data_IF_274585110117
#
_entry.id   IF_274585110117
#
_cell.length_a   1.000
_cell.length_b   1.000
_cell.length_c   1.000
_cell.angle_alpha   90.00
_cell.angle_beta   90.00
_cell.angle_gamma   90.00
#
_symmetry.space_group_name_H-M   'P 1'
#
loop_
_entity.id
_entity.type
_entity.pdbx_description
1 polymer ?
#
# COMPACT_ATOMS: atom_id res chain seq x y z
N UNK A 1 -2.42 -23.69 36.27
CA UNK A 1 -1.86 -22.44 36.36
C UNK A 1 -1.58 -22.17 34.36
N UNK A 2 -1.96 -21.19 34.16
CA UNK A 2 -1.75 -21.98 32.44
C UNK A 2 0.00 -21.53 31.88
N UNK A 3 0.33 -22.27 31.00
CA UNK A 3 1.13 -22.64 30.55
C UNK A 3 1.80 -20.75 29.74
N UNK A 4 2.93 -21.19 29.79
CA UNK A 4 3.98 -19.93 28.70
C UNK A 4 3.28 -19.89 28.24
N UNK A 5 2.92 -21.17 27.09
CA UNK A 5 2.76 -20.65 24.97
C UNK A 5 1.31 -20.26 25.66
N UNK A 6 0.63 -20.80 26.44
CA UNK A 6 -1.09 -20.13 26.59
C UNK A 6 -1.33 -19.03 26.99
N UNK A 7 -0.14 -18.06 27.80
CA UNK A 7 0.19 -16.95 28.36
C UNK A 7 0.05 -16.03 26.61
N UNK A 8 1.37 -16.51 26.21
CA UNK A 8 1.86 -15.81 24.92
C UNK A 8 0.73 -15.82 23.95
N UNK A 9 0.20 -16.91 23.54
CA UNK A 9 -1.20 -17.43 22.36
C UNK A 9 -1.60 -16.15 22.74
N UNK A 10 -2.22 -15.96 23.93
CA UNK A 10 -3.90 -15.55 24.47
C UNK A 10 -2.81 -13.79 24.26
N UNK A 11 -1.96 -13.30 24.56
CA UNK A 11 -1.70 -12.11 24.56
C UNK A 11 -1.92 -11.48 22.70
N UNK A 12 -1.14 -12.69 21.81
CA UNK A 12 -1.24 -12.51 20.51
C UNK A 12 -2.36 -12.62 19.79
N UNK A 13 -3.25 -12.72 20.47
CA UNK A 13 -4.92 -13.19 20.32
C UNK A 13 -5.43 -11.78 20.41
N UNK A 14 -5.13 -11.57 21.58
CA UNK A 14 -5.78 -10.12 22.06
C UNK A 14 -4.96 -8.69 20.87
N UNK A 15 -3.93 -8.54 20.88
CA UNK A 15 -3.20 -7.58 19.81
C UNK A 15 -4.03 -7.98 18.41
N UNK A 16 -3.99 -9.55 18.00
CA UNK A 16 -4.90 -9.67 16.46
C UNK A 16 -6.16 -8.96 16.60
N UNK A 17 -6.86 -8.96 17.50
CA UNK A 17 -8.22 -8.88 18.24
C UNK A 17 -8.42 -7.26 17.77
N UNK A 18 -7.10 -6.46 18.40
CA UNK A 18 -7.19 -4.82 18.66
C UNK A 18 -6.76 -4.41 17.18
N UNK A 19 -5.93 -4.99 16.67
CA UNK A 19 -5.82 -4.83 14.40
C UNK A 19 -6.28 -4.64 13.99
N UNK A 20 -7.54 -6.11 14.38
CA UNK A 20 -8.79 -6.07 13.60
C UNK A 20 -9.66 -4.95 13.85
N UNK A 21 -9.84 -4.66 14.97
CA UNK A 21 -10.66 -3.39 15.06
C UNK A 21 -10.19 -1.98 14.68
N UNK A 22 -9.10 -1.60 15.09
CA UNK A 22 -8.12 -0.27 14.42
C UNK A 22 -8.22 -0.42 13.36
N UNK A 23 -8.47 -1.38 12.40
CA UNK A 23 -8.15 -1.84 10.85
C UNK A 23 -9.53 -1.14 10.28
N UNK A 24 -10.62 -1.85 11.05
CA UNK A 24 -11.98 -1.14 10.56
C UNK A 24 -11.90 0.28 11.67
N UNK A 25 -11.72 0.50 12.70
CA UNK A 25 -11.77 2.25 13.16
C UNK A 25 -11.50 3.37 11.82
N UNK A 26 -10.01 2.57 11.60
CA UNK A 26 -9.47 3.48 10.02
C UNK A 26 -10.18 3.05 8.58
N UNK A 27 -10.98 2.20 8.48
CA UNK A 27 -11.80 2.29 6.95
C UNK A 27 -12.03 3.56 6.24
N UNK A 28 -11.64 3.67 5.57
CA UNK A 28 -12.27 4.86 4.66
C UNK A 28 -13.84 4.47 4.19
N UNK A 29 -14.29 3.89 4.38
CA UNK A 29 -16.06 3.45 4.09
C UNK A 29 -16.57 2.15 5.02
N UNK A 30 -17.98 2.42 5.03
CA UNK A 30 -18.64 1.47 6.47
C UNK A 30 -19.90 1.00 5.35
N UNK A 31 -19.95 -0.51 5.16
CA UNK A 31 -21.40 -0.65 5.24
C UNK A 31 -22.19 -1.18 6.62
N UNK A 32 -23.30 -1.27 6.04
CA UNK A 32 -23.72 -1.90 7.29
C UNK A 32 -23.66 -3.29 8.15
N UNK A 33 -22.56 -3.95 6.95
CA UNK A 33 -22.42 -5.08 7.59
C UNK A 33 -20.89 -4.39 8.30
N UNK A 34 -19.90 -3.61 7.96
CA UNK A 34 -18.70 -2.97 8.38
C UNK A 34 -19.35 -2.91 10.27
N UNK A 35 -20.44 -1.83 10.08
CA UNK A 35 -20.99 -1.32 11.51
C UNK A 35 -21.41 -2.56 12.59
N UNK A 36 -21.57 -3.72 12.20
CA UNK A 36 -22.02 -4.78 12.92
C UNK A 36 -20.37 -5.28 13.03
N UNK A 37 -19.73 -5.82 12.15
CA UNK A 37 -18.45 -6.31 12.44
C UNK A 37 -17.47 -5.26 13.48
N UNK A 38 -17.35 -3.72 12.89
CA UNK A 38 -17.04 -3.05 14.30
C UNK A 38 -17.45 -3.50 15.56
N UNK A 39 -18.97 -3.29 15.96
CA UNK A 39 -20.09 -3.65 17.36
C UNK A 39 -18.83 -4.78 17.66
N UNK A 40 -19.58 -6.20 16.97
CA UNK A 40 -18.77 -7.41 17.52
C UNK A 40 -16.95 -6.96 17.89
N UNK A 41 -16.47 -6.64 17.17
CA UNK A 41 -14.76 -6.27 17.16
C UNK A 41 -14.47 -5.85 18.65
N UNK A 42 -14.77 -4.44 18.57
CA UNK A 42 -14.80 -4.08 19.55
C UNK A 42 -15.28 -4.32 21.32
N UNK A 43 -16.29 -5.24 21.00
CA UNK A 43 -17.14 -5.64 21.87
C UNK A 43 -15.88 -7.16 22.37
N UNK A 44 -15.11 -8.09 21.52
CA UNK A 44 -14.11 -8.68 22.32
C UNK A 44 -13.07 -8.01 22.15
N UNK A 45 -12.34 -7.07 21.73
CA UNK A 45 -11.36 -6.39 22.63
C UNK A 45 -11.34 -5.88 23.39
N UNK A 46 -12.58 -5.32 24.38
CA UNK A 46 -13.09 -4.94 25.40
C UNK A 46 -12.97 -6.18 26.12
N UNK A 47 -13.60 -7.18 26.23
CA UNK A 47 -13.26 -8.41 26.84
C UNK A 47 -12.34 -9.43 27.13
N UNK A 48 -11.65 -8.97 26.35
CA UNK A 48 -10.16 -9.51 25.85
C UNK A 48 -8.80 -8.69 26.39
N UNK A 49 -8.88 -7.40 26.90
CA UNK A 49 -8.22 -6.67 27.18
C UNK A 49 -8.56 -6.51 28.51
N UNK A 50 -9.46 -6.52 29.67
CA UNK A 50 -9.97 -7.19 31.07
C UNK A 50 -9.66 -8.07 30.90
N UNK A 51 -9.85 -9.52 30.54
CA UNK A 51 -9.29 -10.61 30.89
C UNK A 51 -7.60 -10.84 31.10
N UNK A 52 -6.87 -9.98 30.30
CA UNK A 52 -5.66 -9.99 30.20
C UNK A 52 -4.92 -9.08 31.12
N UNK A 53 -5.36 -7.83 31.86
CA UNK A 53 -4.58 -6.96 31.53
C UNK A 53 -5.99 -6.12 32.32
N UNK A 54 -6.70 -6.62 33.41
CA UNK A 54 -8.11 -5.83 34.46
C UNK A 54 -7.29 -4.79 34.99
N UNK A 55 -6.19 -4.84 35.48
CA UNK A 55 -5.51 -3.75 36.47
C UNK A 55 -4.85 -2.20 35.44
N UNK A 56 -5.01 -2.52 34.36
CA UNK A 56 -4.25 -1.74 33.36
C UNK A 56 -5.73 -0.68 32.58
N UNK A 57 -6.80 -1.56 32.39
CA UNK A 57 -8.08 -1.11 31.53
C UNK A 57 -9.58 -0.93 31.76
N UNK A 58 -9.55 -1.45 32.90
CA UNK A 58 -10.77 -1.52 33.89
C UNK A 58 -11.72 0.19 33.90
N UNK A 59 -10.81 1.00 34.30
CA UNK A 59 -11.22 2.10 34.17
C UNK A 59 -10.78 3.31 33.54
N UNK A 60 -10.32 2.84 32.41
CA UNK A 60 -9.40 3.51 31.33
C UNK A 60 -10.67 4.26 30.46
N UNK A 61 -11.28 5.45 30.33
CA UNK A 61 -11.99 6.39 29.63
C UNK A 61 -11.95 6.28 27.99
N UNK A 62 -10.47 5.83 27.87
CA UNK A 62 -10.38 5.13 26.55
C UNK A 62 -11.29 4.02 26.25
N UNK A 63 -10.87 3.28 26.71
CA UNK A 63 -11.72 1.73 26.43
C UNK A 63 -13.62 1.62 26.70
N UNK A 64 -13.93 2.63 27.67
CA UNK A 64 -15.49 2.94 27.59
C UNK A 64 -15.60 4.00 26.34
N UNK A 65 -14.48 4.85 25.45
CA UNK A 65 -15.26 5.50 24.80
C UNK A 65 -15.44 4.27 23.36
N UNK A 66 -14.88 3.16 23.36
CA UNK A 66 -14.75 2.18 22.43
C UNK A 66 -16.14 1.72 22.08
N UNK A 67 -16.84 1.59 23.36
CA UNK A 67 -18.55 1.40 23.07
C UNK A 67 -19.05 2.39 22.45
N UNK A 68 -19.17 3.23 22.33
CA UNK A 68 -19.63 4.98 21.74
C UNK A 68 -18.91 4.71 20.34
N UNK A 69 -18.06 4.05 19.67
CA UNK A 69 -17.39 4.19 18.26
C UNK A 69 -18.53 3.77 17.20
N UNK A 70 -19.28 2.72 17.46
CA UNK A 70 -20.48 2.36 16.17
C UNK A 70 -21.36 3.39 15.95
N UNK A 71 -21.53 4.25 17.34
CA UNK A 71 -23.02 5.43 16.91
C UNK A 71 -22.50 6.64 16.40
N UNK A 72 -20.44 7.13 16.84
CA UNK A 72 -20.06 7.97 15.81
C UNK A 72 -19.67 7.46 14.45
N UNK A 73 -19.38 6.63 14.08
CA UNK A 73 -18.98 6.20 12.92
C UNK A 73 -20.51 6.12 12.37
N UNK A 74 -21.95 5.85 12.89
CA UNK A 74 -22.89 6.43 12.18
C UNK A 74 -23.25 7.61 11.95
N UNK A 75 -23.35 8.31 12.98
CA UNK A 75 -23.07 9.59 12.95
C UNK A 75 -22.13 10.42 12.37
N UNK A 76 -21.31 9.75 11.45
CA UNK A 76 -20.31 10.97 11.28
C UNK A 76 -20.07 10.40 9.55
N UNK A 77 -20.31 8.51 9.39
CA UNK A 77 -20.46 7.83 8.35
C UNK A 77 -18.79 7.10 8.34
N UNK A 78 -18.18 7.70 8.97
CA UNK A 78 -16.44 6.83 9.54
C UNK A 78 -15.77 7.29 10.80
N UNK A 79 -15.43 6.51 11.04
CA UNK A 79 -14.81 6.84 12.35
C UNK A 79 -13.75 7.87 12.29
N UNK A 80 -12.66 7.49 11.04
CA UNK A 80 -11.78 8.67 10.30
C UNK A 80 -12.30 10.08 10.13
N UNK A 81 -13.88 9.96 10.14
CA UNK A 81 -14.21 11.37 10.34
C UNK A 81 -14.97 12.30 11.45
N UNK A 82 -14.03 11.80 12.45
CA UNK A 82 -13.79 11.87 14.37
C UNK A 82 -12.30 11.79 14.46
N UNK A 83 -11.65 11.64 13.42
CA UNK A 83 -10.01 11.76 14.30
C UNK A 83 -9.51 13.01 14.20
N UNK A 84 -8.87 12.69 15.39
CA UNK A 84 -7.65 13.91 16.01
C UNK A 84 -6.56 14.48 14.67
N UNK A 85 -6.17 13.32 14.10
CA UNK A 85 -5.73 13.99 13.35
C UNK A 85 -5.97 14.96 11.63
N UNK A 86 -7.50 14.75 11.61
CA UNK A 86 -7.93 15.09 10.90
C UNK A 86 -8.60 16.57 11.39
N UNK A 87 -9.03 16.69 12.74
CA UNK A 87 -8.96 17.88 13.13
C UNK A 87 -7.85 18.96 13.46
N UNK A 88 -6.34 18.31 13.58
CA UNK A 88 -5.22 18.90 13.87
C UNK A 88 -5.02 19.32 12.18
N UNK A 89 -5.19 18.82 11.51
CA UNK A 89 -5.44 19.56 9.87
C UNK A 89 -6.13 20.70 9.36
N UNK A 90 -7.38 20.67 9.94
CA UNK A 90 -8.36 21.58 10.31
C UNK A 90 -7.67 22.99 10.57
N UNK A 91 -7.71 22.62 12.14
CA UNK A 91 -7.13 23.55 12.65
C UNK A 91 -5.92 24.42 11.88
N UNK A 92 -5.02 24.12 11.63
CA UNK A 92 -4.31 24.40 10.34
C UNK A 92 -4.55 25.49 9.16
N UNK A 93 -5.59 24.48 8.89
CA UNK A 93 -6.14 25.84 7.45
C UNK A 93 -6.81 27.01 8.38
N UNK A 94 -7.39 26.53 9.25
CA UNK A 94 -8.04 27.61 10.00
C UNK A 94 -7.30 28.98 10.51
N UNK A 95 -6.60 28.19 10.89
CA UNK A 95 -5.31 29.61 11.55
C UNK A 95 -4.58 29.99 10.21
N UNK A 96 -4.47 29.31 9.05
CA UNK A 96 -3.74 30.23 7.94
C UNK A 96 -4.97 31.30 7.54
N UNK A 97 -6.45 30.74 7.56
CA UNK A 97 -7.41 31.68 6.96
C UNK A 97 -7.70 32.76 7.80
N UNK A 98 -7.23 32.81 8.96
CA UNK A 98 -8.02 34.40 9.90
C UNK A 98 -7.60 35.21 9.03
N UNK A 99 -6.00 35.19 8.83
CA UNK A 99 -5.51 36.91 8.15
C UNK A 99 -6.42 37.25 7.31
N UNK A 100 -7.11 36.49 6.41
CA UNK A 100 -7.54 37.10 5.44
C UNK A 100 -9.20 37.19 5.10
N UNK A 101 -9.70 37.16 6.94
CA UNK A 101 -11.00 37.08 7.27
C UNK A 101 -11.39 38.44 7.82
N UNK A 102 -10.97 39.40 7.76
CA UNK A 102 -11.30 41.20 8.03
C UNK A 102 -12.78 41.11 7.68
N UNK A 103 -13.42 41.79 8.81
CA UNK A 103 -14.83 42.24 8.53
C UNK A 103 -15.50 40.83 8.44
N UNK A 104 -15.08 39.83 8.68
CA UNK A 104 -16.22 38.62 8.31
C UNK A 104 -16.00 38.12 10.37
N UNK A 105 -17.41 37.32 10.20
CA UNK A 105 -17.86 36.48 11.41
C UNK A 105 -16.61 35.26 11.37
N UNK A 106 -15.97 35.19 12.26
CA UNK A 106 -14.83 34.20 12.00
C UNK A 106 -15.15 33.26 12.36
N UNK A 107 -15.73 33.05 13.74
CA UNK A 107 -16.66 31.41 14.33
C UNK A 107 -17.93 31.17 13.56
N UNK A 108 -19.04 32.28 13.17
CA UNK A 108 -19.57 31.69 12.26
C UNK A 108 -19.51 30.91 10.76
N UNK A 109 -18.28 31.42 10.18
CA UNK A 109 -17.74 31.56 8.48
C UNK A 109 -16.92 29.90 9.06
N UNK A 110 -16.04 29.62 10.11
CA UNK A 110 -15.78 28.66 9.98
C UNK A 110 -16.14 27.69 10.58
N UNK A 111 -17.29 27.57 11.27
CA UNK A 111 -18.12 26.47 11.71
C UNK A 111 -19.04 26.00 10.50
N UNK A 112 -19.62 27.45 9.76
CA UNK A 112 -20.58 26.82 8.61
C UNK A 112 -19.61 25.84 7.71
N UNK A 113 -18.65 26.36 7.59
CA UNK A 113 -17.33 25.60 6.58
C UNK A 113 -17.23 24.31 7.07
N UNK A 114 -17.03 24.27 8.12
CA UNK A 114 -16.55 22.88 8.86
C UNK A 114 -17.65 21.97 8.81
N UNK A 115 -19.28 22.72 9.29
CA UNK A 115 -19.91 21.64 8.61
C UNK A 115 -20.91 21.35 7.57
N UNK A 116 -20.77 22.36 6.44
CA UNK A 116 -20.18 21.91 5.36
C UNK A 116 -19.56 20.91 4.72
N UNK A 117 -17.85 21.00 4.85
CA UNK A 117 -17.46 19.68 4.68
C UNK A 117 -17.26 18.56 5.43
N UNK A 118 -18.15 18.80 6.76
CA UNK A 118 -18.62 16.98 7.15
C UNK A 118 -19.65 17.06 6.81
N UNK A 119 -20.78 17.65 6.18
CA UNK A 119 -22.03 16.89 5.48
C UNK A 119 -21.43 16.28 4.20
N UNK A 120 -20.82 16.58 3.29
CA UNK A 120 -20.38 16.33 2.04
C UNK A 120 -19.41 14.75 2.27
N UNK A 121 -18.18 14.93 3.41
CA UNK A 121 -17.37 14.21 3.58
C UNK A 121 -18.66 12.68 4.54
N UNK A 122 -19.29 13.09 5.57
CA UNK A 122 -20.72 11.82 5.64
C UNK A 122 -21.29 11.59 4.46
N UNK A 123 -22.11 12.03 3.36
CA UNK A 123 -21.95 11.90 2.02
C UNK A 123 -21.59 10.87 1.51
N UNK A 124 -20.41 11.27 0.73
CA UNK A 124 -19.40 10.65 0.76
C UNK A 124 -19.16 9.29 0.68
N UNK A 125 -18.68 9.43 2.05
CA UNK A 125 -18.44 8.26 2.53
C UNK A 125 -19.88 6.58 2.99
N UNK A 126 -20.85 7.39 2.36
CA UNK A 126 -22.22 6.14 2.36
C UNK A 126 -23.05 6.90 3.24
N UNK A 127 -22.97 7.66 4.01
CA UNK A 127 -23.87 8.41 4.86
C UNK A 127 -25.36 8.63 4.30
N UNK A 128 -26.12 8.14 5.29
CA UNK A 128 -27.93 8.94 4.33
C UNK A 128 -28.72 9.67 5.43
N UNK A 129 -29.59 10.29 4.66
CA UNK A 129 -30.31 11.26 5.58
C UNK A 129 -31.55 10.73 5.00
N UNK A 130 -32.63 10.12 5.89
CA UNK A 130 -33.68 9.84 5.26
C UNK A 130 -34.42 10.65 4.84
N UNK A 131 -34.47 12.07 5.09
CA UNK A 131 -35.25 13.12 4.84
C UNK A 131 -35.11 13.37 2.98
N UNK A 132 -33.92 12.80 2.67
CA UNK A 132 -33.28 13.14 1.38
C UNK A 132 -32.79 11.54 0.75
N UNK A 133 -33.79 11.10 0.59
CA UNK A 133 -33.55 9.41 -0.10
C UNK A 133 -32.73 9.87 -1.34
N UNK A 134 -32.80 10.41 -2.09
CA UNK A 134 -32.28 10.43 -3.75
C UNK A 134 -30.74 11.05 -3.40
N UNK A 135 -30.64 12.16 -2.23
CA UNK A 135 -29.08 12.65 -2.35
C UNK A 135 -27.87 11.87 -2.36
N UNK A 136 -27.73 10.72 -2.01
CA UNK A 136 -26.99 9.63 -2.19
C UNK A 136 -26.13 9.24 -3.43
N UNK A 137 -27.08 8.74 -4.36
CA UNK A 137 -27.07 8.30 -5.45
C UNK A 137 -26.53 9.92 -6.19
N UNK A 138 -26.46 11.08 -5.73
CA UNK A 138 -25.86 12.01 -6.89
C UNK A 138 -24.52 11.85 -6.18
N UNK A 139 -23.86 11.87 -4.64
CA UNK A 139 -23.30 12.05 -4.21
C UNK A 139 -21.94 10.65 -4.76
N UNK A 140 -22.85 9.68 -4.69
CA UNK A 140 -21.97 8.14 -5.35
C UNK A 140 -21.43 8.32 -6.70
N UNK A 141 -22.33 8.99 -7.26
CA UNK A 141 -21.83 9.66 -8.79
C UNK A 141 -20.46 10.30 -9.19
N UNK A 142 -20.39 11.18 -8.05
CA UNK A 142 -19.30 12.29 -7.74
C UNK A 142 -18.32 11.55 -7.49
N UNK A 143 -18.41 10.71 -6.39
CA UNK A 143 -17.39 9.92 -6.11
C UNK A 143 -16.70 9.05 -7.09
N UNK A 144 -17.74 8.30 -8.15
CA UNK A 144 -16.57 7.26 -9.00
C UNK A 144 -16.52 8.42 -10.73
N UNK A 145 -16.84 9.48 -10.19
CA UNK A 145 -15.85 10.51 -11.16
C UNK A 145 -14.35 10.85 -11.49
N UNK A 146 -13.90 9.91 -12.20
CA UNK A 146 -12.25 10.12 -11.89
C UNK A 146 -11.79 11.67 -12.13
N UNK A 147 -12.48 12.76 -12.10
CA UNK A 147 -11.46 14.29 -11.90
C UNK A 147 -12.11 15.00 -10.79
N UNK A 148 -13.86 14.26 -10.28
CA UNK A 148 -13.80 14.32 -9.12
C UNK A 148 -13.17 13.93 -7.84
N UNK A 149 -13.01 12.66 -8.13
CA UNK A 149 -12.77 11.46 -7.15
C UNK A 149 -11.39 12.43 -6.39
N UNK A 150 -10.65 12.56 -7.29
CA UNK A 150 -9.41 13.17 -6.31
C UNK A 150 -9.49 14.62 -5.62
N UNK A 151 -10.58 15.06 -6.15
CA UNK A 151 -10.91 16.23 -5.19
C UNK A 151 -11.19 15.59 -3.85
N UNK A 152 -12.48 14.68 -3.54
CA UNK A 152 -13.23 13.84 -2.77
C UNK A 152 -12.20 13.11 -1.77
N UNK A 153 -11.36 12.66 -2.31
CA UNK A 153 -10.43 11.43 -2.04
C UNK A 153 -10.21 12.24 -0.30
N UNK A 154 -9.74 13.15 -0.63
CA UNK A 154 -8.71 13.68 0.59
C UNK A 154 -9.84 14.76 1.46
N UNK A 155 -9.39 14.67 3.08
CA UNK A 155 -10.56 15.94 3.59
C UNK A 155 -9.88 17.18 2.91
N UNK A 156 -9.00 17.48 2.42
CA UNK A 156 -8.45 18.48 1.89
C UNK A 156 -7.46 18.72 0.65
N UNK A 157 -7.49 19.22 -0.17
CA UNK A 157 -6.54 19.82 -1.13
C UNK A 157 -5.19 19.57 -0.78
N UNK A 158 -4.15 18.88 -0.32
CA UNK A 158 -3.47 19.01 -0.15
C UNK A 158 -1.97 18.82 -1.64
N UNK A 159 -1.40 19.89 -1.87
CA UNK A 159 -0.29 19.96 -2.06
C UNK A 159 0.62 18.88 -2.11
N UNK A 160 0.64 17.49 -2.36
CA UNK A 160 1.16 16.70 -2.10
C UNK A 160 2.63 17.07 -2.85
N UNK A 161 3.61 17.80 -2.23
CA UNK A 161 4.44 17.78 -2.37
C UNK A 161 5.96 16.90 -1.87
N UNK A 162 6.25 15.75 -2.11
CA UNK A 162 7.21 14.76 -2.01
C UNK A 162 8.67 15.83 -2.51
N UNK A 163 8.52 15.93 -0.97
CA UNK A 163 10.19 16.59 -1.21
C UNK A 163 11.11 15.58 -1.35
N UNK A 164 11.19 15.78 -2.78
CA UNK A 164 12.56 14.95 -3.39
C UNK A 164 13.75 14.84 -2.49
N UNK A 165 14.08 14.60 -1.06
CA UNK A 165 15.84 14.42 -0.88
C UNK A 165 16.67 14.15 -1.55
N UNK A 166 17.82 15.26 -1.65
CA UNK A 166 18.60 15.68 -2.73
C UNK A 166 20.01 14.68 -2.31
N UNK A 167 19.89 13.34 -1.33
CA UNK A 167 20.89 12.85 -1.40
C UNK A 167 21.00 11.46 -1.76
N UNK A 168 20.56 11.25 -2.85
CA UNK A 168 20.70 10.31 -3.47
C UNK A 168 21.22 9.83 -5.29
N UNK A 169 22.55 9.21 -5.23
CA UNK A 169 23.16 9.47 -6.35
C UNK A 169 22.31 8.75 -7.76
N UNK A 170 22.08 9.61 -8.37
CA UNK A 170 21.19 9.49 -9.74
C UNK A 170 22.05 8.99 -10.55
N UNK A 171 21.57 8.27 -11.29
CA UNK A 171 22.41 8.01 -12.68
C UNK A 171 22.09 8.44 -13.82
N UNK A 172 22.94 9.25 -14.51
CA UNK A 172 22.55 9.91 -15.71
C UNK A 172 22.13 9.62 -16.81
N UNK A 173 21.66 8.28 -16.76
CA UNK A 173 21.32 7.18 -18.09
C UNK A 173 20.02 7.61 -18.30
N UNK A 174 20.11 7.93 -19.87
CA UNK A 174 18.66 8.07 -19.99
C UNK A 174 17.72 6.56 -20.52
N UNK A 175 17.48 6.68 -19.62
CA UNK A 175 16.29 5.36 -19.86
C UNK A 175 14.95 5.83 -20.15
N UNK A 176 14.32 4.78 -21.00
CA UNK A 176 12.91 5.50 -22.09
C UNK A 176 12.06 4.50 -21.55
N UNK A 177 10.93 4.15 -21.63
CA UNK A 177 9.81 3.45 -21.41
C UNK A 177 9.08 3.26 -22.79
N UNK A 178 8.24 2.22 -23.07
CA UNK A 178 7.46 1.76 -24.20
C UNK A 178 6.02 2.40 -23.73
N UNK A 179 5.72 2.20 -23.10
CA UNK A 179 4.47 3.32 -22.14
C UNK A 179 4.58 4.69 -22.22
N UNK A 180 4.41 5.48 -22.95
CA UNK A 180 3.97 6.66 -22.64
C UNK A 180 3.56 7.51 -21.24
N UNK A 181 2.63 6.78 -20.63
CA UNK A 181 2.11 7.01 -19.49
C UNK A 181 3.56 6.96 -18.37
N UNK A 182 4.52 6.36 -18.65
CA UNK A 182 5.56 5.95 -17.55
C UNK A 182 6.82 7.53 -17.98
N UNK A 183 7.23 7.92 -17.38
CA UNK A 183 7.84 9.61 -17.56
C UNK A 183 9.49 9.34 -16.48
N UNK A 184 9.68 10.50 -16.21
CA UNK A 184 10.83 10.43 -15.01
C UNK A 184 11.66 9.80 -14.74
N UNK A 185 11.95 8.39 -15.27
CA UNK A 185 12.48 7.60 -15.17
C UNK A 185 13.99 7.89 -14.60
N UNK A 186 13.93 8.10 -12.83
CA UNK A 186 15.76 8.07 -12.27
C UNK A 186 16.19 6.38 -11.09
N UNK A 187 17.22 6.28 -11.81
CA UNK A 187 18.01 4.97 -10.97
C UNK A 187 18.81 5.31 -9.79
N UNK A 188 18.64 4.89 -9.05
CA UNK A 188 19.30 5.30 -7.50
C UNK A 188 20.37 3.66 -7.04
N UNK A 189 21.73 4.30 -6.97
CA UNK A 189 22.38 2.93 -6.22
C UNK A 189 22.72 2.31 -6.76
N UNK A 190 23.39 2.30 -8.23
CA UNK A 190 24.55 1.25 -9.35
C UNK A 190 25.08 0.17 -8.19
N UNK A 191 24.34 -1.06 -8.33
CA UNK A 191 25.16 -2.32 -7.48
C UNK A 191 26.76 -2.06 -7.85
N UNK A 192 27.43 -2.48 -7.13
CA UNK A 192 28.56 -2.88 -7.57
C UNK A 192 29.08 -4.75 -7.83
N UNK A 193 30.27 -4.79 -8.55
CA UNK A 193 30.12 -6.28 -9.15
C UNK A 193 30.30 -7.28 -7.71
N UNK A 194 30.92 -6.73 -6.42
CA UNK A 194 31.04 -7.12 -5.12
C UNK A 194 29.40 -7.77 -4.87
N UNK A 195 28.55 -6.31 -5.01
CA UNK A 195 26.59 -6.60 -4.70
C UNK A 195 26.46 -7.55 -5.31
N UNK A 196 26.67 -7.01 -7.04
CA UNK A 196 26.15 -8.28 -7.89
C UNK A 196 26.26 -9.77 -7.25
N UNK A 197 27.56 -10.39 -7.40
CA UNK A 197 28.34 -11.68 -7.06
C UNK A 197 27.57 -12.33 -6.10
N UNK A 198 27.18 -11.01 -4.64
CA UNK A 198 26.29 -11.92 -3.31
C UNK A 198 25.26 -11.84 -4.20
N UNK A 199 24.55 -11.70 -4.16
CA UNK A 199 23.24 -11.61 -4.33
C UNK A 199 23.02 -12.40 -5.57
N UNK A 200 23.96 -13.52 -6.29
CA UNK A 200 23.95 -14.46 -7.28
C UNK A 200 23.22 -13.79 -8.60
N UNK A 201 23.12 -12.85 -9.13
CA UNK A 201 22.87 -11.81 -10.24
C UNK A 201 23.77 -11.83 -11.51
N UNK A 202 22.73 -12.48 -12.79
CA UNK A 202 23.95 -12.67 -13.96
C UNK A 202 24.22 -11.06 -14.28
N UNK A 203 25.92 -10.80 -14.67
CA UNK A 203 26.31 -9.69 -14.97
C UNK A 203 26.03 -9.58 -16.62
N UNK A 204 25.81 -11.03 -16.99
CA UNK A 204 25.67 -10.68 -18.87
C UNK A 204 24.84 -12.08 -18.94
N UNK A 205 23.95 -11.52 -19.98
CA UNK A 205 22.38 -12.54 -20.66
C UNK A 205 23.30 -13.97 -21.27
N UNK A 206 22.83 -14.81 -20.42
CA UNK A 206 23.91 -16.31 -20.70
C UNK A 206 22.33 -16.49 -21.56
N UNK A 207 22.33 -17.23 -23.04
CA UNK A 207 21.61 -17.67 -23.95
C UNK A 207 20.53 -18.63 -23.72
N UNK A 208 21.60 -19.48 -22.65
CA UNK A 208 20.51 -20.86 -21.23
C UNK A 208 19.93 -20.59 -20.41
N UNK A 209 19.95 -19.22 -20.20
CA UNK A 209 19.25 -18.90 -18.94
C UNK A 209 17.90 -18.67 -18.89
N UNK A 210 17.40 -18.83 -18.32
CA UNK A 210 16.04 -18.33 -18.02
C UNK A 210 15.60 -17.13 -17.99
N UNK A 211 16.39 -16.40 -16.97
CA UNK A 211 16.34 -14.76 -17.24
C UNK A 211 16.94 -14.04 -18.46
N UNK A 212 17.67 -14.42 -19.02
CA UNK A 212 17.44 -14.18 -20.60
C UNK A 212 16.47 -14.32 -21.48
N UNK A 213 16.34 -15.66 -21.26
CA UNK A 213 14.66 -16.27 -22.10
C UNK A 213 13.45 -15.28 -21.11
N UNK A 214 13.63 -14.95 -20.39
CA UNK A 214 12.38 -13.79 -19.82
C UNK A 214 12.25 -12.46 -20.27
N UNK A 215 13.75 -12.00 -20.62
CA UNK A 215 13.94 -10.51 -21.36
C UNK A 215 13.39 -10.27 -22.03
N UNK A 216 13.93 -11.54 -23.02
CA UNK A 216 13.41 -11.76 -24.32
C UNK A 216 11.90 -11.39 -24.91
N UNK A 217 10.99 -12.44 -23.82
CA UNK A 217 9.11 -12.36 -23.63
C UNK A 217 9.60 -10.94 -23.37
N UNK A 218 10.02 -10.34 -22.12
CA UNK A 218 9.39 -9.17 -22.15
C UNK A 218 9.54 -8.04 -23.09
N UNK A 219 10.54 -8.14 -24.04
CA UNK A 219 10.51 -7.12 -25.03
C UNK A 219 9.34 -7.53 -26.18
N UNK A 220 9.19 -8.91 -26.44
CA UNK A 220 8.68 -9.73 -27.91
C UNK A 220 6.92 -9.28 -27.16
N UNK A 221 6.61 -9.92 -25.74
CA UNK A 221 5.16 -9.86 -25.40
C UNK A 221 4.73 -8.30 -24.99
N UNK A 222 5.59 -7.53 -24.43
CA UNK A 222 5.06 -6.65 -23.68
C UNK A 222 5.19 -5.18 -24.60
N UNK A 223 6.59 -5.50 -25.08
CA UNK A 223 6.93 -3.86 -25.61
C UNK A 223 7.27 -4.47 -26.95
N UNK A 224 5.97 -5.02 -27.39
CA UNK A 224 6.03 -5.82 -29.60
C UNK A 224 7.64 -5.40 -29.89
N UNK A 225 8.74 -5.80 -29.42
CA UNK A 225 9.98 -5.81 -30.33
C UNK A 225 10.61 -6.92 -29.87
N UNK A 226 10.24 -7.88 -30.91
CA UNK A 226 10.57 -9.03 -31.58
C UNK A 226 11.89 -9.15 -32.32
N UNK A 227 12.72 -9.31 -31.68
CA UNK A 227 14.03 -9.66 -32.10
C UNK A 227 15.21 -10.23 -31.26
N UNK A 228 16.57 -10.79 -31.56
CA UNK A 228 17.35 -11.46 -31.07
C UNK A 228 18.30 -10.33 -30.26
N UNK A 229 18.31 -10.67 -29.38
CA UNK A 229 19.15 -9.57 -28.47
C UNK A 229 20.45 -9.29 -28.85
N UNK A 230 21.22 -8.38 -29.25
CA UNK A 230 22.72 -7.83 -29.77
C UNK A 230 23.42 -7.64 -28.48
N UNK A 231 22.90 -6.44 -27.65
CA UNK A 231 23.34 -6.24 -25.98
C UNK A 231 23.05 -7.25 -24.98
N UNK A 232 24.31 -7.33 -24.48
CA UNK A 232 24.02 -8.89 -23.63
C UNK A 232 24.67 -7.79 -22.04
N UNK A 233 25.11 -7.09 -22.06
CA UNK A 233 25.25 -6.36 -20.12
C UNK A 233 24.19 -5.92 -19.97
N UNK A 234 23.99 -6.29 -18.31
CA UNK A 234 23.00 -5.87 -17.70
C UNK A 234 23.36 -4.64 -16.71
N UNK A 235 22.87 -3.73 -16.12
CA UNK A 235 22.91 -2.76 -14.70
C UNK A 235 21.65 -2.84 -14.04
N UNK A 236 22.14 -3.41 -12.89
CA UNK A 236 21.33 -3.45 -11.50
C UNK A 236 21.80 -2.34 -11.00
N UNK A 237 20.34 -1.84 -9.92
CA UNK A 237 19.65 -0.65 -9.40
C UNK A 237 19.41 -1.01 -7.96
N UNK A 238 19.54 -0.37 -7.02
CA UNK A 238 18.59 -0.98 -5.50
C UNK A 238 17.27 -0.02 -5.87
N UNK A 239 16.99 1.03 -6.35
CA UNK A 239 16.33 1.74 -6.70
C UNK A 239 16.12 2.29 -7.82
N UNK A 240 14.32 1.83 -8.04
CA UNK A 240 14.04 3.13 -9.58
C UNK A 240 12.91 3.71 -9.08
N UNK A 241 12.71 5.17 -9.62
CA UNK A 241 12.13 6.00 -9.61
C UNK A 241 11.16 6.72 -10.65
N UNK A 242 10.34 6.51 -10.73
CA UNK A 242 9.20 7.13 -11.55
C UNK A 242 8.00 7.63 -12.08
N UNK A 243 7.31 8.47 -12.80
CA UNK A 243 6.22 9.48 -12.86
C UNK A 243 5.40 8.20 -13.91
N UNK A 244 4.44 8.02 -13.34
CA UNK A 244 3.31 7.16 -13.78
C UNK A 244 1.68 8.39 -14.30
N UNK A 245 1.59 8.88 -15.57
CA UNK A 245 0.38 9.27 -15.80
C UNK A 245 -0.69 8.57 -16.40
N UNK A 246 -1.85 9.25 -15.47
CA UNK A 246 -3.42 8.28 -15.87
C UNK A 246 -3.44 8.29 -17.49
N UNK A 247 -4.72 7.97 -17.94
CA UNK A 247 -5.13 8.11 -19.40
C UNK A 247 -4.79 9.44 -19.94
N UNK A 248 -5.51 10.54 -19.72
CA UNK A 248 -5.77 11.39 -19.88
C UNK A 248 -4.31 12.17 -20.00
N UNK A 249 -3.32 12.08 -18.68
CA UNK A 249 -2.01 12.91 -18.66
C UNK A 249 -2.17 13.85 -17.74
N UNK A 250 -2.77 13.91 -17.07
CA UNK A 250 -3.64 14.72 -16.04
C UNK A 250 -3.05 14.63 -14.75
N UNK A 251 -2.96 13.37 -14.23
CA UNK A 251 -2.23 12.98 -12.78
C UNK A 251 -1.37 12.28 -12.65
N UNK A 252 -0.51 12.68 -11.70
CA UNK A 252 0.51 12.03 -11.78
C UNK A 252 1.05 10.55 -10.34
N UNK A 253 1.24 9.36 -10.59
CA UNK A 253 1.28 8.71 -9.32
C UNK A 253 2.82 8.94 -9.72
N UNK A 254 3.60 8.84 -8.24
CA UNK A 254 4.79 8.80 -8.43
C UNK A 254 5.07 7.41 -7.63
N UNK A 255 5.72 6.73 -8.33
CA UNK A 255 6.27 5.06 -8.04
C UNK A 255 7.48 5.55 -7.54
N UNK A 256 8.24 4.37 -6.22
CA UNK A 256 9.53 4.46 -5.54
C UNK A 256 9.66 2.95 -5.57
N UNK A 257 10.41 2.01 -6.89
CA UNK A 257 10.73 0.97 -5.85
C UNK A 257 11.74 0.52 -5.29
N UNK A 258 11.80 -0.35 -4.97
CA UNK A 258 13.44 -0.83 -4.07
C UNK A 258 13.58 -2.13 -4.34
N UNK A 259 14.32 -2.87 -4.15
CA UNK A 259 15.04 -4.31 -4.56
C UNK A 259 14.40 -4.96 -2.79
N UNK A 260 13.73 -5.90 -2.88
CA UNK A 260 12.80 -6.61 -1.53
C UNK A 260 11.43 -5.82 -1.62
N UNK A 261 11.00 -4.90 -2.13
CA UNK A 261 9.73 -4.23 -1.75
C UNK A 261 8.11 -5.73 -2.57
N UNK A 262 7.29 -5.57 -1.97
CA UNK A 262 6.66 -6.70 -2.85
C UNK A 262 5.54 -5.84 -3.33
N UNK A 263 5.22 -6.35 -5.17
CA UNK A 263 4.58 -5.72 -5.60
C UNK A 263 3.48 -6.39 -5.94
N UNK A 264 2.19 -5.29 -6.55
CA UNK A 264 0.99 -5.93 -6.97
C UNK A 264 0.79 -5.98 -8.45
N UNK A 265 0.91 -7.40 -9.07
CA UNK A 265 0.51 -7.85 -10.79
C UNK A 265 -0.46 -7.95 -10.72
N UNK A 266 -1.53 -7.15 -11.86
CA UNK A 266 -3.05 -7.75 -12.23
C UNK A 266 -2.75 -8.94 -13.33
N UNK A 267 -3.28 -10.01 -12.40
CA UNK A 267 -3.39 -10.93 -13.88
C UNK A 267 -4.89 -11.09 -14.19
N UNK A 268 -5.21 -11.62 -15.22
CA UNK A 268 -6.39 -11.35 -16.10
C UNK A 268 -7.64 -11.62 -15.23
N UNK A 269 -7.90 -12.13 -14.02
CA UNK A 269 -8.86 -12.13 -13.11
C UNK A 269 -8.57 -12.01 -11.59
N UNK A 270 -6.93 -12.22 -11.67
CA UNK A 270 -6.91 -12.24 -10.10
C UNK A 270 -5.91 -11.41 -9.61
N UNK A 271 -5.85 -10.71 -8.48
CA UNK A 271 -4.66 -10.03 -7.96
C UNK A 271 -3.17 -11.03 -7.65
N UNK A 272 -2.22 -10.93 -7.81
CA UNK A 272 -1.24 -11.56 -8.18
C UNK A 272 0.11 -10.43 -7.16
N UNK A 273 0.46 -11.31 -6.06
CA UNK A 273 1.62 -10.51 -5.79
C UNK A 273 3.26 -11.40 -6.03
N UNK A 274 4.20 -10.34 -5.85
CA UNK A 274 5.78 -10.47 -5.79
C UNK A 274 6.85 -9.73 -5.47
N UNK A 275 7.57 -10.47 -5.16
CA UNK A 275 8.57 -9.48 -4.28
C UNK A 275 9.74 -8.98 -5.33
N UNK A 276 9.97 -8.07 -5.76
CA UNK A 276 11.40 -7.33 -5.98
C UNK A 276 12.16 -8.19 -6.06
N UNK A 277 12.56 -9.35 -7.11
CA UNK A 277 14.26 -9.52 -6.79
C UNK A 277 15.54 -8.66 -7.23
N UNK A 278 15.14 -8.02 -8.11
CA UNK A 278 15.83 -6.91 -8.53
C UNK A 278 15.49 -6.47 -9.29
N UNK A 279 16.39 -4.70 -9.68
CA UNK A 279 16.19 -3.65 -10.65
C UNK A 279 16.99 -4.12 -11.83
N UNK A 280 16.56 -3.61 -13.14
CA UNK A 280 17.89 -3.49 -13.57
C UNK A 280 17.20 -2.62 -14.83
N UNK A 281 18.63 -2.08 -15.92
CA UNK A 281 18.25 -1.49 -16.67
C UNK A 281 19.19 -2.27 -18.16
N UNK A 282 18.72 -2.64 -19.41
CA UNK A 282 19.31 -3.23 -20.29
C UNK A 282 18.60 -2.40 -22.25
N UNK A 283 20.12 -2.29 -22.68
CA UNK A 283 20.18 -1.95 -23.73
C UNK A 283 19.41 -2.65 -25.32
N UNK A 284 18.38 -2.33 -25.64
CA UNK A 284 17.92 -2.95 -26.81
C UNK A 284 18.31 -2.35 -28.34
N UNK A 285 18.23 -3.42 -29.10
CA UNK A 285 18.99 -2.90 -30.18
C UNK A 285 18.84 -2.10 -31.20
N UNK A 286 17.65 -1.30 -30.79
CA UNK A 286 17.34 0.41 -31.30
C UNK A 286 18.65 1.35 -30.72
N UNK A 287 19.74 0.56 -29.73
CA UNK A 287 20.38 1.73 -29.27
C UNK A 287 19.66 1.81 -27.97
N UNK A 288 18.51 1.79 -27.60
CA UNK A 288 17.86 2.90 -26.01
C UNK A 288 18.39 1.51 -25.10
N UNK A 289 17.95 2.33 -23.96
CA UNK A 289 17.74 1.53 -22.48
C UNK A 289 16.80 1.73 -21.55
N UNK A 290 16.42 0.82 -21.74
CA UNK A 290 14.88 0.05 -20.68
C UNK A 290 15.45 -0.41 -19.63
N UNK A 291 14.59 -0.18 -18.31
CA UNK A 291 14.12 -0.47 -17.53
C UNK A 291 13.32 -1.39 -17.13
N UNK A 292 13.82 -2.29 -15.90
CA UNK A 292 13.08 -3.64 -15.91
C UNK A 292 13.25 -3.84 -14.49
N UNK A 293 12.32 -5.23 -14.17
CA UNK A 293 11.83 -5.54 -12.52
C UNK A 293 11.83 -6.85 -13.41
N UNK A 294 12.83 -7.60 -12.17
CA UNK A 294 12.84 -9.08 -11.60
C UNK A 294 12.56 -9.24 -10.57
N UNK A 295 11.59 -10.21 -10.26
CA UNK A 295 10.55 -10.59 -9.35
C UNK A 295 10.77 -12.30 -9.11
N UNK A 296 9.86 -12.18 -7.93
CA UNK A 296 9.74 -13.78 -7.30
C UNK A 296 8.08 -13.87 -7.15
N UNK A 297 7.62 -14.56 -7.61
CA UNK A 297 5.84 -14.62 -7.47
C UNK A 297 5.70 -15.13 -5.96
N UNK A 298 5.15 -14.74 -5.33
CA UNK A 298 4.26 -15.23 -3.89
C UNK A 298 2.70 -16.30 -4.88
N UNK A 299 2.64 -17.22 -4.40
CA UNK A 299 1.98 -18.17 -3.79
C UNK A 299 1.13 -17.88 -2.75
N UNK A 300 -0.34 -17.96 -2.56
CA UNK A 300 -1.25 -18.34 -1.57
C UNK A 300 -0.99 -19.89 -1.17
N UNK A 301 -0.75 -20.27 -0.01
CA UNK A 301 -0.76 -21.56 0.21
C UNK A 301 -2.14 -21.80 0.74
N UNK A 302 -2.54 -22.99 1.00
CA UNK A 302 -3.91 -23.16 1.83
C UNK A 302 -4.40 -22.58 3.09
N UNK A 303 -2.97 -22.30 3.76
CA UNK A 303 -2.94 -22.53 5.44
C UNK A 303 -3.21 -20.96 5.43
N UNK A 304 -3.37 -20.74 6.80
CA UNK A 304 -3.88 -19.55 7.62
C UNK A 304 -3.49 -19.62 8.76
N UNK A 305 -2.64 -18.70 9.36
CA UNK A 305 -2.25 -19.23 11.07
C UNK A 305 -3.51 -18.83 11.81
N UNK A 306 -3.27 -20.07 12.79
CA UNK A 306 -3.98 -20.05 13.49
C UNK A 306 -4.24 -18.94 14.40
N UNK A 307 -3.38 -18.28 14.96
CA UNK A 307 -3.19 -17.23 16.23
C UNK A 307 -2.99 -16.10 15.38
N UNK A 308 -2.43 -15.63 14.30
CA UNK A 308 -2.24 -14.31 13.76
C UNK A 308 -3.47 -13.82 13.04
N UNK A 309 -3.89 -15.36 12.56
CA UNK A 309 -5.31 -15.46 11.54
C UNK A 309 -5.14 -14.18 10.10
N UNK A 310 -4.13 -14.55 9.43
CA UNK A 310 -3.18 -14.03 8.50
C UNK A 310 -3.13 -14.87 7.08
N UNK A 311 -3.44 -15.20 6.39
CA UNK A 311 -2.99 -15.77 5.11
C UNK A 311 -1.62 -16.01 5.18
N UNK A 312 -1.21 -17.27 4.86
CA UNK A 312 0.48 -17.39 4.81
C UNK A 312 0.93 -17.39 2.93
N UNK A 313 1.63 -16.93 2.51
CA UNK A 313 2.36 -17.28 1.58
C UNK A 313 3.63 -17.55 1.03
N UNK A 314 3.77 -18.24 0.05
CA UNK A 314 5.26 -18.55 -0.01
C UNK A 314 6.04 -18.14 -1.53
N UNK A 315 7.37 -17.82 -0.95
CA UNK A 315 7.99 -17.72 -2.36
C UNK A 315 8.16 -18.65 -3.19
N UNK A 316 7.54 -18.10 -4.47
CA UNK A 316 7.80 -19.60 -5.58
C UNK A 316 9.19 -19.79 -6.29
N UNK A 317 9.99 -20.68 -6.24
CA UNK A 317 10.95 -21.64 -6.27
C UNK A 317 10.89 -21.59 -7.92
N UNK A 318 12.15 -20.76 -8.60
CA UNK A 318 12.13 -20.92 -9.71
C UNK A 318 12.14 -22.14 -10.73
N UNK A 319 12.32 -23.28 -10.58
CA UNK A 319 11.68 -24.52 -10.99
C UNK A 319 10.44 -24.32 -11.62
N UNK A 320 9.45 -23.59 -10.57
CA UNK A 320 7.84 -23.45 -11.70
C UNK A 320 7.98 -22.56 -12.53
N UNK A 321 8.26 -23.44 -13.71
CA UNK A 321 8.02 -22.60 -14.91
C UNK A 321 7.20 -22.00 -15.68
N UNK A 322 5.75 -21.88 -14.76
CA UNK A 322 4.52 -21.42 -15.22
C UNK A 322 4.33 -20.07 -15.52
N UNK A 323 5.50 -19.27 -15.11
CA UNK A 323 5.00 -17.72 -14.70
C UNK A 323 6.38 -16.93 -15.42
N UNK A 324 6.87 -16.14 -16.41
CA UNK A 324 7.72 -15.43 -16.74
C UNK A 324 8.16 -14.50 -15.39
N UNK A 325 9.25 -13.69 -14.89
CA UNK A 325 9.33 -13.22 -13.62
C UNK A 325 10.33 -11.75 -14.42
N UNK A 326 10.28 -11.30 -15.48
CA UNK A 326 10.81 -10.32 -16.10
C UNK A 326 9.84 -9.18 -16.45
N UNK A 327 9.79 -8.16 -16.04
CA UNK A 327 8.54 -7.46 -16.49
C UNK A 327 9.22 -5.67 -16.92
N UNK A 328 8.37 -5.21 -17.81
CA UNK A 328 9.22 -3.44 -17.71
C UNK A 328 8.54 -2.87 -16.92
N UNK A 329 8.75 -1.96 -16.55
CA UNK A 329 8.56 -1.12 -14.57
C UNK A 329 7.12 -0.65 -15.08
N UNK A 330 6.72 -0.48 -16.79
CA UNK A 330 5.38 0.38 -16.38
C UNK A 330 4.40 -0.93 -16.19
N UNK A 331 4.56 -2.15 -15.61
CA UNK A 331 3.35 -3.09 -15.53
C UNK A 331 3.11 -3.03 -13.86
N UNK A 332 4.21 -2.25 -13.62
CA UNK A 332 3.51 -1.59 -12.16
C UNK A 332 2.98 -0.51 -12.43
N UNK A 333 1.35 -0.25 -11.93
CA UNK A 333 0.84 0.45 -12.33
C UNK A 333 0.34 1.37 -10.36
N UNK A 334 0.90 0.76 -9.08
CA UNK A 334 0.32 1.45 -8.16
C UNK A 334 1.35 0.34 -7.41
N UNK A 335 1.79 0.70 -6.46
CA UNK A 335 2.42 -0.05 -5.49
C UNK A 335 1.65 -0.14 -3.82
N UNK A 336 0.80 -0.54 -3.98
CA UNK A 336 -0.36 -0.56 -2.83
C UNK A 336 0.28 -0.72 -1.51
N UNK A 337 -0.31 -0.57 -0.14
CA UNK A 337 0.07 -0.43 1.15
C UNK A 337 -0.08 -1.82 1.28
N UNK A 338 0.25 -2.63 0.32
CA UNK A 338 -0.04 -4.37 1.49
C UNK A 338 1.36 -4.81 1.79
N UNK A 339 1.11 -5.05 3.12
CA UNK A 339 1.86 -4.97 3.86
C UNK A 339 2.18 -6.44 4.44
N UNK A 340 3.73 -7.34 3.68
CA UNK A 340 3.52 -8.56 3.87
C UNK A 340 5.01 -8.51 5.26
N UNK A 341 4.87 -9.52 6.32
CA UNK A 341 6.06 -9.69 6.97
C UNK A 341 6.11 -11.26 6.85
N UNK A 342 7.92 -11.37 6.80
CA UNK A 342 7.79 -12.95 7.41
C UNK A 342 7.42 -13.69 8.27
N UNK A 343 7.05 -14.92 7.97
CA UNK A 343 6.43 -15.62 8.80
C UNK A 343 7.71 -16.95 9.27
N UNK A 344 8.03 -15.89 10.76
CA UNK A 344 9.63 -16.53 11.11
C UNK A 344 8.99 -17.80 11.87
N UNK A 345 10.11 -18.49 12.10
CA UNK A 345 10.06 -20.06 13.06
C UNK A 345 11.16 -19.90 13.87
N UNK A 346 11.33 -20.70 14.84
CA UNK A 346 12.02 -21.44 15.71
C UNK A 346 14.10 -21.15 15.06
N UNK A 347 13.71 -21.55 13.74
CA UNK A 347 15.06 -21.84 12.99
C UNK A 347 15.41 -20.41 12.33
N UNK A 348 14.44 -19.59 12.15
CA UNK A 348 15.14 -18.27 11.52
C UNK A 348 16.18 -17.37 12.43
N UNK A 349 17.36 -17.70 11.60
CA UNK A 349 18.53 -16.82 12.62
C UNK A 349 18.36 -15.19 12.03
N UNK A 350 19.01 -14.29 13.17
CA UNK A 350 18.35 -13.11 13.03
C UNK A 350 19.37 -12.36 11.81
N UNK A 351 20.38 -13.06 11.35
CA UNK A 351 21.76 -12.60 10.49
C UNK A 351 21.34 -12.78 8.92
N UNK A 352 20.38 -13.71 9.21
CA UNK A 352 20.10 -14.63 7.50
C UNK A 352 17.97 -14.91 7.58
N UNK A 353 17.57 -14.00 7.73
CA UNK A 353 16.38 -13.97 7.99
C UNK A 353 15.74 -13.59 6.33
N UNK A 354 16.05 -12.57 5.93
CA UNK A 354 15.59 -12.72 4.54
C UNK A 354 15.98 -13.47 3.74
N UNK A 355 16.81 -14.36 3.75
CA UNK A 355 17.89 -15.13 2.90
C UNK A 355 17.09 -16.87 2.73
N UNK A 356 16.84 -17.37 4.23
CA UNK A 356 15.96 -18.43 4.93
C UNK A 356 14.81 -18.65 4.64
N UNK A 357 14.19 -17.69 4.67
CA UNK A 357 12.50 -17.04 4.82
C UNK A 357 11.75 -17.29 3.67
N UNK A 358 11.20 -18.64 2.79
CA UNK A 358 10.48 -18.37 1.95
C UNK A 358 8.85 -18.00 2.38
N UNK A 359 8.31 -17.61 3.69
CA UNK A 359 7.09 -17.57 3.83
C UNK A 359 6.64 -16.40 4.49
N UNK A 360 5.61 -15.75 4.07
CA UNK A 360 4.85 -14.20 4.45
C UNK A 360 3.66 -14.66 4.90
N UNK A 361 3.51 -13.80 5.76
CA UNK A 361 1.81 -13.46 6.36
C UNK A 361 1.61 -11.88 5.55
N UNK A 362 0.74 -12.31 5.08
CA UNK A 362 -0.04 -10.89 4.32
C UNK A 362 -0.74 -10.90 5.35
N UNK A 363 -0.68 -9.48 6.03
CA UNK A 363 -1.17 -8.33 6.69
C UNK A 363 -2.42 -7.76 6.54
N UNK A 364 -3.65 -8.24 6.36
CA UNK A 364 -4.95 -7.69 6.23
C UNK A 364 -5.21 -6.64 7.14
N UNK A 365 -4.65 -6.77 8.39
CA UNK A 365 -4.98 -5.58 9.16
C UNK A 365 -4.19 -4.23 9.33
N UNK A 366 -3.76 -4.31 7.98
CA UNK A 366 -2.92 -3.25 7.78
C UNK A 366 -3.96 -1.94 8.29
N UNK A 367 -3.40 -0.49 8.28
CA UNK A 367 -4.26 0.37 7.95
C UNK A 367 -3.70 1.67 7.99
N UNK A 368 -3.59 2.79 7.84
CA UNK A 368 -2.97 4.18 7.34
C UNK A 368 -3.47 4.90 8.73
N UNK A 369 -3.14 5.03 9.99
CA UNK A 369 -3.32 6.62 10.63
C UNK A 369 -3.35 7.46 9.68
N UNK A 370 -4.34 8.43 9.50
CA UNK A 370 -4.92 9.78 9.39
C UNK A 370 -4.20 10.89 9.87
#
# INVERSE_FOLDING_TARGET
MPSPIQIVNAIISCWVTIAKASHLCFSLTFTEQAYKELEKLLRIEHNILLKLFSDNFENLPNLHINKHHVQNARNFGTLVNTAVAVKEMMHKIFKGSVPKMNRKNIELDLIRRHNTLQTIRYLTDGGVDNRFPCIKQGFQKLTTDPLLHSILSDWYMTQIIQKEDITDIVSNTNVVSCDSRVTNIKLYKKLSKIEIQQYNLPVRLDENSQFAHDILIAYDIYMQKKAALIYRHVEFYNQIKYTLLDDDGRFNSHLNLHVGDIVQIQEEENLSYAKIRALFTHKYNNGLVYAFIWINWLRKTSTTDPIIQCPIYEVQTAENTRWYRVYPISFIDNLPKVHFVHCCHSTCTANSHDLSNNHYFKNEFYYVAI
#
